data_IF_856329196505
#
_entry.id   IF_856329196505
#
_cell.length_a   1.000
_cell.length_b   1.000
_cell.length_c   1.000
_cell.angle_alpha   90.00
_cell.angle_beta   90.00
_cell.angle_gamma   90.00
#
_symmetry.space_group_name_H-M   'P 1'
#
loop_
_entity.id
_entity.type
_entity.pdbx_description
1 polymer ?
#
# COMPACT_ATOMS: atom_id res chain seq x y z
N UNK A 1 -26.43 -15.04 47.38
CA UNK A 1 -26.23 -16.80 47.09
C UNK A 1 -24.76 -17.11 46.36
N UNK A 2 -24.00 -17.59 46.60
CA UNK A 2 -22.48 -17.82 46.55
C UNK A 2 -23.04 -18.63 45.03
N UNK A 3 -22.81 -18.54 44.25
CA UNK A 3 -21.94 -17.29 43.31
C UNK A 3 -20.59 -18.21 43.45
N UNK A 4 -20.21 -18.74 42.55
CA UNK A 4 -18.69 -19.71 42.66
C UNK A 4 -17.61 -19.56 41.90
N UNK A 5 -16.88 -18.47 42.89
CA UNK A 5 -15.64 -17.78 42.75
C UNK A 5 -15.05 -18.95 43.36
N UNK A 6 -14.90 -19.86 43.34
CA UNK A 6 -14.10 -21.48 44.84
C UNK A 6 -13.34 -20.80 45.06
N UNK A 7 -12.28 -20.06 44.63
CA UNK A 7 -10.81 -20.11 45.11
C UNK A 7 -9.55 -20.92 44.80
N UNK A 8 -10.66 -22.15 44.00
CA UNK A 8 -9.75 -23.84 43.98
C UNK A 8 -8.83 -23.56 42.94
N UNK A 9 -7.37 -24.11 42.80
CA UNK A 9 -6.10 -23.78 41.87
C UNK A 9 -6.75 -24.68 40.47
N UNK A 10 -6.27 -24.06 39.29
CA UNK A 10 -6.69 -24.98 37.90
C UNK A 10 -5.69 -25.45 37.84
N UNK A 11 -5.73 -26.93 37.08
CA UNK A 11 -7.21 -27.57 37.12
C UNK A 11 -8.00 -27.71 38.34
N UNK A 12 -9.35 -28.38 38.91
CA UNK A 12 -9.90 -28.80 39.81
C UNK A 12 -10.99 -29.02 39.53
N UNK A 13 -11.27 -30.54 40.21
CA UNK A 13 -12.43 -31.59 39.68
C UNK A 13 -12.78 -31.69 40.74
N UNK A 14 -13.34 -30.77 41.73
CA UNK A 14 -14.52 -30.28 42.60
C UNK A 14 -15.61 -29.37 42.03
N UNK A 15 -16.92 -30.60 42.14
CA UNK A 15 -18.24 -30.32 41.46
C UNK A 15 -18.70 -28.90 41.62
N UNK A 16 -18.25 -28.01 41.93
CA UNK A 16 -18.60 -27.02 42.33
C UNK A 16 -17.65 -25.72 41.16
N UNK A 17 -16.93 -26.31 40.75
CA UNK A 17 -15.71 -25.24 39.70
C UNK A 17 -16.14 -26.11 38.58
N UNK A 18 -16.76 -26.99 38.57
CA UNK A 18 -17.10 -27.95 37.28
C UNK A 18 -18.48 -26.96 36.61
N UNK A 19 -19.05 -26.53 37.74
CA UNK A 19 -20.59 -25.90 37.43
C UNK A 19 -19.95 -24.91 37.17
N UNK A 20 -19.44 -24.10 38.18
CA UNK A 20 -19.10 -22.44 37.62
C UNK A 20 -18.38 -22.61 36.38
N UNK A 21 -17.71 -23.59 36.00
CA UNK A 21 -17.09 -23.45 34.49
C UNK A 21 -18.05 -23.43 33.54
N UNK A 22 -19.23 -24.32 33.82
CA UNK A 22 -20.13 -25.08 32.64
C UNK A 22 -21.18 -23.60 32.21
N UNK A 23 -21.43 -22.73 33.74
CA UNK A 23 -22.16 -21.85 33.53
C UNK A 23 -21.66 -20.73 32.72
N UNK A 24 -20.50 -20.18 32.94
CA UNK A 24 -19.37 -19.16 32.02
C UNK A 24 -19.38 -19.56 30.90
N UNK A 25 -19.12 -21.01 30.52
CA UNK A 25 -18.91 -21.79 29.47
C UNK A 25 -20.31 -21.03 28.18
N UNK A 26 -21.79 -21.44 28.87
CA UNK A 26 -22.86 -21.05 28.66
C UNK A 26 -23.05 -19.27 28.22
N UNK A 27 -22.73 -18.40 29.01
CA UNK A 27 -22.95 -17.33 28.96
C UNK A 27 -21.96 -16.87 27.87
N UNK A 28 -20.78 -17.53 27.73
CA UNK A 28 -19.53 -17.44 26.80
C UNK A 28 -20.38 -17.30 25.13
N UNK A 29 -20.92 -18.47 24.83
CA UNK A 29 -21.17 -18.93 23.60
C UNK A 29 -23.15 -18.14 23.75
N UNK A 30 -23.38 -17.85 24.51
CA UNK A 30 -25.36 -17.64 24.03
C UNK A 30 -25.71 -15.99 24.94
N UNK A 31 -24.82 -15.37 25.63
CA UNK A 31 -24.42 -14.18 25.68
C UNK A 31 -24.51 -12.98 24.82
N UNK A 32 -25.00 -11.41 25.14
CA UNK A 32 -24.77 -10.29 24.63
C UNK A 32 -23.73 -9.90 25.11
N UNK A 33 -22.99 -10.08 26.13
CA UNK A 33 -22.25 -9.18 27.05
C UNK A 33 -20.58 -9.78 25.96
N UNK A 34 -20.32 -8.32 26.22
CA UNK A 34 -18.79 -8.52 25.69
C UNK A 34 -17.71 -9.45 26.07
N UNK A 35 -17.68 -9.65 27.59
CA UNK A 35 -16.57 -9.98 28.22
C UNK A 35 -17.60 -11.00 29.32
N UNK A 36 -16.99 -12.10 29.87
CA UNK A 36 -17.38 -12.76 31.07
C UNK A 36 -16.42 -13.00 31.87
N UNK A 37 -16.47 -12.73 33.68
CA UNK A 37 -15.73 -12.93 34.76
C UNK A 37 -15.39 -14.77 34.67
N UNK A 38 -14.27 -15.22 34.56
CA UNK A 38 -14.02 -16.87 34.75
C UNK A 38 -13.91 -17.21 36.29
N UNK A 39 -14.50 -18.08 36.61
CA UNK A 39 -14.36 -18.87 38.51
C UNK A 39 -12.54 -18.39 38.81
N UNK A 40 -12.01 -17.93 38.12
CA UNK A 40 -10.37 -17.40 38.59
C UNK A 40 -10.08 -15.89 38.65
N UNK A 41 -11.31 -14.84 38.45
CA UNK A 41 -10.81 -13.97 38.02
C UNK A 41 -10.41 -13.32 37.01
N UNK A 42 -10.24 -13.86 36.06
CA UNK A 42 -9.79 -13.33 34.54
C UNK A 42 -10.92 -13.14 33.78
N UNK A 43 -11.06 -11.76 33.25
CA UNK A 43 -12.40 -11.51 32.13
C UNK A 43 -11.76 -12.18 31.04
N UNK A 44 -12.62 -12.75 29.80
CA UNK A 44 -12.54 -13.46 28.89
C UNK A 44 -13.49 -13.10 28.11
N UNK A 45 -13.35 -12.99 26.77
CA UNK A 45 -13.94 -12.31 25.92
C UNK A 45 -15.12 -13.40 25.74
N UNK A 46 -16.01 -13.01 25.40
CA UNK A 46 -17.08 -14.07 24.78
C UNK A 46 -17.35 -13.99 23.22
N UNK A 47 -18.26 -15.08 22.91
CA UNK A 47 -18.27 -14.84 21.38
C UNK A 47 -18.94 -13.32 20.47
N UNK A 48 -20.20 -12.84 21.42
CA UNK A 48 -20.51 -11.35 20.54
C UNK A 48 -18.81 -10.69 21.11
N UNK A 49 -18.67 -10.79 22.26
CA UNK A 49 -16.97 -9.80 22.28
C UNK A 49 -16.11 -10.15 21.13
N UNK A 50 -16.04 -11.31 20.91
CA UNK A 50 -14.78 -11.48 19.45
C UNK A 50 -15.80 -11.30 18.50
N UNK A 51 -16.80 -11.43 18.32
CA UNK A 51 -17.65 -11.14 16.52
C UNK A 51 -17.45 -9.08 16.78
N UNK A 52 -17.71 -8.79 17.97
CA UNK A 52 -17.20 -7.11 17.65
C UNK A 52 -16.41 -6.51 17.78
N UNK A 53 -14.94 -7.08 18.62
CA UNK A 53 -13.84 -6.76 18.64
C UNK A 53 -13.04 -7.32 17.06
N UNK A 54 -13.75 -8.25 16.00
CA UNK A 54 -13.39 -8.89 15.14
C UNK A 54 -13.98 -7.41 13.56
N UNK A 55 -14.93 -7.01 13.78
CA UNK A 55 -15.97 -5.87 13.43
C UNK A 55 -14.92 -4.79 12.94
N UNK A 56 -14.49 -4.37 14.71
CA UNK A 56 -14.07 -3.20 14.97
C UNK A 56 -12.56 -3.41 14.23
N UNK A 57 -11.90 -4.41 14.19
CA UNK A 57 -10.16 -4.60 13.14
C UNK A 57 -10.85 -4.88 12.05
N UNK A 58 -11.74 -5.48 11.12
CA UNK A 58 -12.04 -5.05 10.12
C UNK A 58 -12.25 -3.93 9.44
N UNK A 59 -13.06 -3.00 10.22
CA UNK A 59 -13.22 -1.58 9.87
C UNK A 59 -11.95 -1.13 9.64
N UNK A 60 -11.22 -0.90 10.74
CA UNK A 60 -10.08 -0.63 11.09
C UNK A 60 -9.14 -0.64 9.80
N UNK A 61 -8.40 -2.26 9.15
CA UNK A 61 -8.30 -2.26 8.47
C UNK A 61 -8.76 -1.83 7.01
N UNK A 62 -10.02 -1.67 6.89
CA UNK A 62 -10.80 -1.18 6.14
C UNK A 62 -10.10 0.35 5.38
N UNK A 63 -10.71 1.43 6.81
CA UNK A 63 -10.42 2.34 6.55
C UNK A 63 -8.53 2.79 6.50
N UNK A 64 -7.58 1.76 6.99
CA UNK A 64 -6.20 1.89 6.52
C UNK A 64 -5.75 1.52 4.84
N UNK A 65 -6.78 0.66 4.50
CA UNK A 65 -6.39 -0.05 2.99
C UNK A 65 -6.70 0.82 1.97
N UNK A 66 -8.24 0.93 2.73
CA UNK A 66 -8.79 2.03 0.69
C UNK A 66 -7.54 3.03 0.56
N UNK A 67 -7.65 4.08 1.62
CA UNK A 67 -6.79 5.28 1.31
C UNK A 67 -5.17 4.70 0.36
N UNK A 68 -4.94 3.48 1.06
CA UNK A 68 -3.67 2.98 0.14
C UNK A 68 -3.78 2.93 -1.44
N UNK A 69 -5.24 2.45 -1.69
CA UNK A 69 -5.58 1.96 -2.85
C UNK A 69 -6.72 3.14 -3.85
N UNK A 70 -6.75 3.85 -3.19
CA UNK A 70 -7.58 4.87 -3.27
C UNK A 70 -6.49 6.06 -4.38
N UNK A 71 -7.21 6.23 -5.66
CA UNK A 71 -6.84 7.20 -6.64
C UNK A 71 -8.11 8.68 -6.13
N UNK A 72 -7.42 9.62 -5.81
CA UNK A 72 -8.33 10.72 -6.11
C UNK A 72 -8.60 11.21 -7.40
N UNK A 73 -9.87 12.23 -7.25
CA UNK A 73 -9.99 12.85 -8.86
C UNK A 73 -9.32 14.29 -8.63
N UNK A 74 -8.79 14.75 -7.14
CA UNK A 74 -8.41 16.07 -7.07
C UNK A 74 -8.10 15.97 -5.89
N UNK A 75 -6.75 16.94 -5.58
CA UNK A 75 -5.73 17.42 -4.83
C UNK A 75 -6.80 17.74 -2.99
N UNK A 76 -7.78 18.27 -3.25
CA UNK A 76 -8.71 19.20 -2.54
C UNK A 76 -9.80 18.01 -1.44
N UNK A 77 -9.65 16.71 -2.72
CA UNK A 77 -10.73 15.23 -1.98
C UNK A 77 -9.49 14.83 -1.12
N UNK A 78 -8.19 14.43 -1.43
CA UNK A 78 -7.00 13.97 -1.42
C UNK A 78 -6.95 14.43 0.50
N UNK A 79 -6.96 15.71 0.44
CA UNK A 79 -6.76 16.34 1.48
C UNK A 79 -7.77 16.65 2.57
N UNK A 80 -8.95 16.47 1.70
CA UNK A 80 -10.19 15.94 3.00
C UNK A 80 -10.10 15.10 4.26
N UNK A 81 -9.47 13.91 3.24
CA UNK A 81 -9.33 12.45 3.66
C UNK A 81 -8.08 12.30 4.65
N UNK A 82 -6.82 13.24 4.62
CA UNK A 82 -6.32 13.27 5.72
C UNK A 82 -6.16 12.39 7.01
N UNK A 83 -7.19 12.32 7.41
CA UNK A 83 -7.08 11.28 8.92
C UNK A 83 -6.65 9.74 8.45
N UNK A 84 -7.01 9.29 7.04
CA UNK A 84 -7.10 8.04 6.33
C UNK A 84 -5.67 8.16 5.62
N UNK A 85 -5.11 9.23 5.73
CA UNK A 85 -3.65 9.35 5.21
C UNK A 85 -2.25 9.36 6.13
N UNK A 86 -2.01 8.57 6.63
CA UNK A 86 -0.68 8.46 7.37
C UNK A 86 0.14 9.46 7.50
N UNK A 87 0.79 10.12 8.40
CA UNK A 87 1.89 11.02 8.31
C UNK A 87 3.50 10.63 7.45
N UNK A 88 4.18 10.62 6.66
CA UNK A 88 5.11 10.36 6.20
C UNK A 88 5.00 8.91 4.80
N UNK A 89 3.26 8.94 4.90
CA UNK A 89 2.77 8.22 3.22
C UNK A 89 2.33 8.82 2.32
N UNK A 90 2.86 8.20 1.16
CA UNK A 90 2.65 9.15 -0.27
C UNK A 90 0.73 8.07 -0.61
N UNK A 91 0.12 9.55 -1.56
CA UNK A 91 -0.79 8.91 -1.92
C UNK A 91 -0.98 9.68 -3.30
N UNK A 92 -1.67 9.11 -4.19
CA UNK A 92 -2.02 9.98 -5.60
C UNK A 92 -3.56 10.39 -6.41
N UNK A 93 -3.67 11.46 -7.09
CA UNK A 93 -4.20 12.02 -7.53
C UNK A 93 -4.37 11.88 -9.32
N UNK A 94 -5.43 11.98 -9.83
CA UNK A 94 -5.43 12.51 -11.05
C UNK A 94 -5.22 14.04 -11.29
N UNK A 95 -3.81 13.60 -12.91
CA UNK A 95 -3.24 14.94 -13.10
C UNK A 95 -4.50 15.95 -13.62
N UNK A 96 -4.69 17.13 -13.29
CA UNK A 96 -5.56 17.75 -14.09
C UNK A 96 -5.08 18.72 -15.25
N UNK A 97 -4.25 18.57 -15.91
CA UNK A 97 -3.24 18.70 -16.92
C UNK A 97 -3.24 17.91 -17.92
N UNK A 98 -3.30 16.16 -17.49
CA UNK A 98 -3.04 15.15 -18.42
C UNK A 98 -1.73 15.07 -18.88
N UNK A 99 -0.77 15.58 -18.06
CA UNK A 99 0.62 15.77 -18.66
C UNK A 99 0.98 14.20 -17.98
N UNK A 100 0.33 13.27 -16.86
CA UNK A 100 0.80 12.16 -16.05
C UNK A 100 -0.78 11.80 -15.99
N UNK A 101 -0.69 10.26 -15.72
CA UNK A 101 -1.99 9.91 -15.16
C UNK A 101 -2.42 10.19 -13.50
N UNK A 102 -0.94 10.36 -12.91
CA UNK A 102 -1.40 10.31 -11.58
C UNK A 102 -0.22 11.57 -10.87
N UNK A 103 -0.48 12.44 -10.02
CA UNK A 103 0.69 12.94 -9.40
C UNK A 103 0.36 12.29 -7.75
N UNK A 104 2.10 12.24 -7.41
CA UNK A 104 2.47 11.72 -5.90
C UNK A 104 2.06 12.80 -5.50
N UNK A 105 1.49 13.16 -3.89
CA UNK A 105 1.57 13.57 -2.76
C UNK A 105 1.89 13.24 -1.64
N UNK A 106 2.77 13.50 -0.56
CA UNK A 106 3.15 12.94 0.91
C UNK A 106 2.76 13.82 1.49
N UNK A 107 1.74 12.98 2.54
CA UNK A 107 1.96 13.96 3.86
C UNK A 107 2.46 14.03 4.78
N UNK A 108 2.72 15.51 5.17
CA UNK A 108 3.42 16.17 6.02
C UNK A 108 2.81 16.58 6.90
N UNK A 109 2.87 15.95 7.96
CA UNK A 109 2.14 16.23 9.26
C UNK A 109 0.64 16.79 9.26
N UNK A 110 -0.17 16.63 8.79
CA UNK A 110 -1.08 16.86 8.08
C UNK A 110 -1.94 17.73 6.72
N UNK A 111 -0.82 18.22 5.99
CA UNK A 111 -0.37 18.87 4.50
C UNK A 111 0.03 17.60 3.83
N UNK A 112 -0.77 17.89 2.69
CA UNK A 112 -0.18 17.01 1.30
C UNK A 112 0.78 18.02 0.46
N UNK A 113 1.86 17.94 0.53
CA UNK A 113 2.83 18.38 -0.45
C UNK A 113 3.31 17.20 -1.40
N UNK A 114 3.74 17.91 -2.58
CA UNK A 114 3.67 17.34 -4.14
C UNK A 114 5.43 16.58 -3.95
N UNK A 115 4.97 15.43 -3.63
CA UNK A 115 6.85 14.27 -4.02
C UNK A 115 7.63 15.67 -5.65
N UNK A 116 7.30 16.03 -6.69
CA UNK A 116 7.01 15.87 -7.90
C UNK A 116 7.75 14.62 -8.64
N UNK A 117 6.90 13.48 -8.10
CA UNK A 117 6.78 12.26 -8.78
C UNK A 117 5.59 12.25 -9.28
N UNK A 118 5.30 11.70 -10.94
CA UNK A 118 4.18 11.71 -11.72
C UNK A 118 3.97 10.57 -12.20
N UNK A 119 2.97 9.36 -12.39
CA UNK A 119 2.87 8.45 -13.15
C UNK A 119 2.77 8.70 -14.51
N UNK A 120 3.89 8.36 -15.59
CA UNK A 120 3.91 8.90 -16.93
C UNK A 120 2.83 7.96 -17.66
N UNK A 121 1.41 8.19 -18.73
CA UNK A 121 0.53 7.28 -19.49
C UNK A 121 1.88 6.62 -20.29
N UNK A 122 1.42 5.57 -21.00
CA UNK A 122 2.02 4.35 -22.02
C UNK A 122 2.17 5.52 -23.34
N UNK A 123 1.78 6.14 -24.06
CA UNK A 123 1.62 7.44 -25.02
C UNK A 123 3.17 8.08 -24.65
N UNK A 124 3.38 8.92 -23.25
CA UNK A 124 4.38 9.22 -23.39
C UNK A 124 5.70 8.60 -23.27
N UNK A 125 5.76 7.49 -22.80
CA UNK A 125 6.66 6.47 -22.75
C UNK A 125 6.89 6.15 -23.60
N UNK A 126 5.87 6.23 -25.29
CA UNK A 126 6.51 5.47 -26.51
C UNK A 126 6.70 6.59 -27.16
N UNK A 127 5.98 7.71 -27.29
CA UNK A 127 6.90 9.21 -27.64
C UNK A 127 8.45 9.59 -27.24
N UNK A 128 8.79 9.05 -26.22
CA UNK A 128 10.02 9.34 -25.52
C UNK A 128 10.79 8.08 -26.15
N UNK A 129 10.06 6.90 -26.51
CA UNK A 129 11.22 6.26 -27.11
C UNK A 129 11.79 6.15 -28.40
N UNK A 130 10.54 6.77 -29.06
CA UNK A 130 10.93 6.96 -30.43
C UNK A 130 11.59 8.26 -30.58
N UNK A 131 11.51 9.22 -29.98
CA UNK A 131 13.08 10.27 -29.72
C UNK A 131 14.37 9.56 -29.53
N UNK A 132 14.56 8.84 -28.78
CA UNK A 132 15.70 8.48 -28.28
C UNK A 132 15.90 7.11 -29.52
N UNK A 133 15.43 7.04 -30.01
CA UNK A 133 15.67 6.01 -31.45
C UNK A 133 16.04 7.13 -32.72
N UNK A 134 15.30 7.35 -32.98
CA UNK A 134 15.71 8.98 -34.06
C UNK A 134 16.63 9.60 -33.49
N UNK A 135 17.36 9.90 -32.40
CA UNK A 135 18.96 10.18 -32.00
C UNK A 135 20.14 9.45 -31.97
N UNK A 136 19.54 8.41 -31.97
CA UNK A 136 20.71 7.24 -32.27
C UNK A 136 20.78 6.96 -33.22
N UNK A 137 19.70 6.97 -34.18
CA UNK A 137 20.17 6.66 -35.58
C UNK A 137 21.06 7.84 -36.56
N UNK A 138 21.05 9.20 -35.41
CA UNK A 138 21.51 10.47 -35.97
C UNK A 138 23.07 10.20 -35.30
N UNK A 139 23.39 9.49 -34.61
CA UNK A 139 24.39 9.61 -34.02
C UNK A 139 25.15 8.45 -34.92
N UNK A 140 24.40 7.58 -34.87
CA UNK A 140 24.90 6.37 -35.95
C UNK A 140 25.44 6.81 -37.36
N UNK A 141 24.31 8.03 -37.87
CA UNK A 141 24.58 8.31 -39.21
C UNK A 141 25.75 9.18 -39.34
N UNK A 142 26.12 10.47 -38.08
CA UNK A 142 27.20 11.20 -38.14
C UNK A 142 28.51 10.03 -37.68
N UNK A 143 28.72 9.18 -37.18
CA UNK A 143 29.60 8.46 -36.52
C UNK A 143 30.42 7.68 -37.95
N UNK A 144 29.34 7.14 -38.75
CA UNK A 144 29.76 6.14 -39.91
C UNK A 144 30.48 6.78 -40.80
N UNK A 145 30.45 8.86 -41.03
CA UNK A 145 30.86 9.65 -41.78
C UNK A 145 31.97 10.25 -41.33
N UNK A 146 32.79 9.63 -40.04
CA UNK A 146 34.09 9.66 -39.76
C UNK A 146 35.06 8.75 -40.15
N UNK A 147 34.73 7.84 -40.84
CA UNK A 147 35.85 7.10 -41.41
C UNK A 147 36.47 7.21 -42.61
N UNK A 148 37.61 8.02 -42.53
CA UNK A 148 38.32 8.77 -43.94
C UNK A 148 38.44 7.68 -45.16
N UNK A 149 37.86 8.35 -45.88
CA UNK A 149 37.61 8.23 -47.56
C UNK A 149 39.25 7.69 -47.90
N UNK A 150 39.31 6.30 -47.65
CA UNK A 150 41.22 6.16 -48.00
C UNK A 150 40.52 6.08 -50.15
N UNK A 151 41.30 7.05 -50.41
CA UNK A 151 41.42 8.05 -51.74
C UNK A 151 42.49 7.22 -52.30
N UNK A 152 42.32 6.43 -53.75
CA UNK A 152 42.30 5.31 -53.95
C UNK A 152 42.66 5.98 -55.65
N UNK A 153 44.43 6.71 -55.35
CA UNK A 153 44.77 6.96 -56.59
C UNK A 153 44.89 5.82 -57.74
N UNK A 154 44.70 6.47 -58.79
CA UNK A 154 44.81 5.15 -59.77
C UNK A 154 46.33 6.44 -60.40
N UNK A 155 47.32 5.34 -60.21
CA UNK A 155 48.45 5.95 -61.16
C UNK A 155 48.45 5.20 -62.33
N UNK A 156 48.01 5.61 -63.59
CA UNK A 156 48.28 5.50 -64.81
C UNK A 156 49.05 6.06 -65.93
N UNK A 157 50.04 5.87 -65.92
CA UNK A 157 51.29 5.95 -66.94
C UNK A 157 51.61 7.46 -67.25
N UNK A 158 53.21 7.34 -67.69
CA UNK A 158 54.18 7.81 -68.75
C UNK A 158 55.35 8.29 -67.70
N UNK A 159 56.35 7.90 -68.97
CA UNK A 159 57.52 8.13 -69.19
C UNK A 159 59.00 7.15 -69.45
N UNK A 160 59.13 6.73 -69.86
CA UNK A 160 59.85 7.05 -71.66
C UNK A 160 61.15 7.82 -71.06
N UNK A 161 62.23 7.08 -70.90
CA UNK A 161 63.72 7.29 -71.41
C UNK A 161 64.27 5.96 -71.63
#
# INVERSE_FOLDING_TARGET
MALYKTGNPVPSSAMPDVWDNNHVQDIMINSDELEVETRTGKMQPTWAGLVKKNEDEIEDARQNLIPLSRQYMTLADAQADIANIPVGSTTYYRSPDDSALAIEVINNAGTLEATGRKMPSQGSVDALKEIISEEIAKVMASGAARQPMRIRILLSSFLIV
#
